data_IF_849082495597
#
_entry.id   IF_849082495597
#
_cell.length_a   1.000
_cell.length_b   1.000
_cell.length_c   1.000
_cell.angle_alpha   90.00
_cell.angle_beta   90.00
_cell.angle_gamma   90.00
#
_symmetry.space_group_name_H-M   'P 1'
#
loop_
_entity.id
_entity.type
_entity.pdbx_description
1 polymer ?
#
# COMPACT_ATOMS: atom_id res chain seq x y z
N UNK A 1 16.06 8.34 2.33
CA UNK A 1 16.46 7.90 0.86
C UNK A 1 17.55 7.55 0.96
N UNK A 2 19.06 8.40 1.10
CA UNK A 2 20.09 8.25 0.47
C UNK A 2 20.96 7.06 0.80
N UNK A 3 20.80 6.76 1.91
CA UNK A 3 21.30 5.77 2.79
C UNK A 3 20.64 4.28 2.42
N UNK A 4 19.33 4.27 2.12
CA UNK A 4 18.88 3.23 1.31
C UNK A 4 19.66 2.82 -0.27
N UNK A 5 19.66 4.02 -0.60
CA UNK A 5 20.64 4.16 -1.95
C UNK A 5 21.98 3.37 -2.09
N UNK A 6 22.47 3.60 -1.22
CA UNK A 6 23.84 3.08 -0.60
C UNK A 6 23.82 1.93 -0.05
N UNK A 7 23.28 1.38 0.63
CA UNK A 7 23.23 0.09 1.06
C UNK A 7 22.95 -0.97 -0.50
N UNK A 8 21.38 -0.74 -1.03
CA UNK A 8 21.15 -0.98 -2.07
C UNK A 8 22.30 -1.03 -3.31
N UNK A 9 23.11 -0.10 -3.33
CA UNK A 9 24.75 -0.28 -4.52
C UNK A 9 25.47 -1.01 -3.71
N UNK A 10 25.35 -1.52 -2.31
CA UNK A 10 26.37 -2.13 -1.99
C UNK A 10 26.21 -3.32 -2.00
N UNK A 11 24.99 -3.87 -1.71
CA UNK A 11 24.24 -4.94 -2.13
C UNK A 11 24.16 -6.09 -3.78
N UNK A 12 24.83 -4.98 -4.23
CA UNK A 12 24.58 -5.09 -5.70
C UNK A 12 23.30 -5.33 -6.65
N UNK A 13 22.07 -4.42 -6.27
CA UNK A 13 21.00 -4.80 -6.16
C UNK A 13 20.72 -4.63 -7.79
N UNK A 14 21.41 -3.43 -8.17
CA UNK A 14 21.78 -3.17 -9.25
C UNK A 14 22.10 -4.13 -10.90
N UNK A 15 22.89 -5.12 -9.95
CA UNK A 15 23.28 -6.41 -10.78
C UNK A 15 21.87 -7.92 -11.10
N UNK A 16 20.84 -7.73 -9.75
CA UNK A 16 19.35 -8.58 -9.80
C UNK A 16 18.54 -7.90 -10.31
N UNK A 17 18.46 -6.69 -10.72
CA UNK A 17 17.28 -5.98 -11.35
C UNK A 17 17.57 -4.99 -11.96
N UNK A 18 17.01 -4.24 -13.36
CA UNK A 18 17.33 -3.51 -13.80
C UNK A 18 16.21 -1.94 -13.26
N UNK A 19 15.41 -2.83 -12.98
CA UNK A 19 13.69 -1.89 -13.09
C UNK A 19 13.09 -2.49 -11.47
N UNK A 20 12.89 -1.46 -11.06
CA UNK A 20 11.68 -1.53 -9.60
C UNK A 20 10.03 -1.05 -10.00
N UNK A 21 9.46 -2.02 -9.56
CA UNK A 21 7.65 -1.39 -9.69
C UNK A 21 7.88 -0.50 -8.13
N UNK A 22 7.48 1.17 -8.15
CA UNK A 22 7.63 1.77 -7.09
C UNK A 22 5.86 2.61 -7.37
N UNK A 23 5.16 2.57 -5.92
CA UNK A 23 4.32 3.50 -5.96
C UNK A 23 4.54 4.74 -5.01
N UNK A 24 3.34 5.49 -4.84
CA UNK A 24 3.64 6.97 -3.92
C UNK A 24 4.22 7.95 -4.57
N UNK A 25 4.19 9.26 -3.80
CA UNK A 25 5.04 10.60 -4.09
C UNK A 25 6.82 9.90 -4.06
N UNK A 26 7.12 9.26 -3.39
CA UNK A 26 8.04 8.77 -3.83
C UNK A 26 9.15 8.30 -4.49
N UNK A 27 8.05 7.74 -5.38
CA UNK A 27 8.43 7.30 -6.98
C UNK A 27 9.03 8.43 -7.82
N UNK A 28 8.27 9.33 -8.11
CA UNK A 28 8.15 10.44 -8.80
C UNK A 28 9.64 11.12 -8.21
N UNK A 29 9.79 11.80 -7.02
CA UNK A 29 11.01 12.65 -6.22
C UNK A 29 12.03 11.93 -6.45
N UNK A 30 11.76 10.51 -6.03
CA UNK A 30 13.32 10.28 -5.92
C UNK A 30 13.55 9.21 -7.19
N UNK A 31 13.17 9.23 -8.53
CA UNK A 31 13.46 8.49 -9.76
C UNK A 31 14.74 8.85 -10.21
N UNK A 32 15.25 10.29 -10.17
CA UNK A 32 16.70 10.50 -10.84
C UNK A 32 17.78 10.04 -10.19
N UNK A 33 17.34 10.20 -8.44
CA UNK A 33 18.48 9.43 -7.61
C UNK A 33 18.76 7.74 -7.68
N UNK A 34 17.66 7.43 -8.30
CA UNK A 34 17.89 5.85 -8.54
C UNK A 34 18.54 5.87 -9.61
N UNK A 35 18.14 6.49 -11.31
CA UNK A 35 18.86 6.37 -12.35
C UNK A 35 20.23 6.75 -11.89
N UNK A 36 20.46 8.01 -11.41
CA UNK A 36 22.33 8.11 -10.97
C UNK A 36 22.96 7.00 -10.01
N UNK A 37 22.70 6.89 -8.80
CA UNK A 37 23.44 6.38 -8.31
C UNK A 37 23.23 4.71 -8.41
N UNK A 38 21.99 4.06 -9.02
CA UNK A 38 22.10 2.71 -9.16
C UNK A 38 22.04 1.98 -10.54
N UNK A 39 21.63 3.18 -11.46
CA UNK A 39 21.71 2.64 -12.82
C UNK A 39 20.31 1.59 -13.31
N UNK A 40 19.23 2.52 -12.44
CA UNK A 40 17.99 1.29 -12.15
C UNK A 40 17.04 2.47 -12.40
N UNK A 41 16.09 2.03 -13.31
CA UNK A 41 14.95 2.52 -13.51
C UNK A 41 13.42 2.05 -12.60
N UNK A 42 12.62 3.23 -12.37
CA UNK A 42 11.53 3.16 -11.35
C UNK A 42 10.18 2.82 -12.29
N UNK A 43 9.71 1.78 -12.51
CA UNK A 43 8.21 1.35 -12.99
C UNK A 43 7.40 1.89 -11.91
N UNK A 44 7.02 3.37 -12.12
CA UNK A 44 5.93 4.14 -11.28
C UNK A 44 5.01 3.56 -11.61
N UNK A 45 3.73 2.89 -10.82
CA UNK A 45 2.53 3.20 -10.35
C UNK A 45 1.55 4.21 -9.69
N UNK A 46 0.21 4.48 -9.46
CA UNK A 46 -0.62 4.84 -8.77
C UNK A 46 -0.64 4.96 -7.86
N UNK A 47 -0.54 5.90 -6.58
CA UNK A 47 -0.58 5.12 -5.03
C UNK A 47 -1.90 4.58 -4.92
N UNK A 48 -3.08 5.35 -5.25
CA UNK A 48 -4.31 4.47 -4.92
C UNK A 48 -4.60 3.16 -5.60
N UNK A 49 -4.85 3.17 -6.79
CA UNK A 49 -4.54 1.93 -7.82
C UNK A 49 -3.28 0.51 -7.08
N UNK A 50 -2.45 0.90 -6.53
CA UNK A 50 -1.86 0.13 -5.89
C UNK A 50 -2.54 -0.34 -4.71
N UNK A 51 -2.81 0.77 -4.01
CA UNK A 51 -2.94 0.90 -2.39
C UNK A 51 -4.60 -0.55 -2.23
N UNK A 52 -5.91 -0.16 -3.69
CA UNK A 52 -7.01 -0.49 -3.38
C UNK A 52 -6.23 -2.77 -4.40
N UNK A 53 -5.51 -2.59 -5.46
CA UNK A 53 -5.07 -4.16 -5.82
C UNK A 53 -4.36 -4.83 -4.50
N UNK A 54 -3.71 -3.81 -3.98
CA UNK A 54 -3.23 -4.81 -2.20
C UNK A 54 -4.06 -5.34 -1.38
N UNK A 55 -5.19 -4.56 -1.15
CA UNK A 55 -6.11 -4.93 -0.25
C UNK A 55 -6.71 -5.81 -0.95
N UNK A 56 -7.15 -6.24 -2.56
CA UNK A 56 -8.15 -7.40 -2.89
C UNK A 56 -6.95 -8.52 -3.02
N UNK A 57 -5.73 -8.17 -2.94
CA UNK A 57 -4.60 -9.14 -3.07
C UNK A 57 -4.44 -10.18 -1.75
N UNK A 58 -4.48 -9.38 -0.52
CA UNK A 58 -4.31 -9.80 0.72
C UNK A 58 -6.04 -10.51 1.03
N UNK A 59 -6.60 -9.95 0.80
CA UNK A 59 -8.14 -10.90 1.10
C UNK A 59 -7.93 -11.52 0.30
N UNK A 60 -7.85 -12.50 -0.76
CA UNK A 60 -7.83 -13.09 -1.99
C UNK A 60 -6.15 -14.26 -1.10
N UNK A 61 -5.43 -13.98 -0.19
CA UNK A 61 -4.76 -15.09 -0.13
C UNK A 61 -4.41 -14.99 1.59
N UNK A 62 -4.97 -14.20 2.15
CA UNK A 62 -5.29 -13.97 3.91
C UNK A 62 -6.76 -13.47 4.33
N UNK A 63 -7.47 -14.76 4.32
CA UNK A 63 -8.76 -14.27 4.98
C UNK A 63 -8.72 -13.40 6.40
N UNK A 64 -7.96 -13.94 7.20
CA UNK A 64 -8.02 -13.25 8.52
C UNK A 64 -7.14 -11.76 8.89
N UNK A 65 -6.78 -11.42 7.58
CA UNK A 65 -6.60 -10.17 7.72
C UNK A 65 -7.12 -8.89 8.28
N UNK A 66 -8.56 -9.20 7.70
CA UNK A 66 -9.17 -7.66 8.62
C UNK A 66 -9.97 -7.73 9.83
N UNK A 67 -9.85 -7.35 10.43
CA UNK A 67 -10.64 -7.29 11.86
C UNK A 67 -11.15 -6.38 12.28
N UNK A 68 -12.17 -6.18 13.55
CA UNK A 68 -13.08 -5.08 13.90
C UNK A 68 -12.61 -5.11 15.86
N UNK A 69 -12.57 -4.41 16.75
CA UNK A 69 -13.04 -3.95 17.94
C UNK A 69 -14.31 -4.18 18.35
N UNK A 70 -14.67 -5.47 18.75
CA UNK A 70 -16.32 -5.26 19.37
C UNK A 70 -16.24 -4.74 20.87
N UNK A 71 -17.23 -4.29 21.10
CA UNK A 71 -16.98 -3.26 22.45
C UNK A 71 -15.81 -2.39 22.98
N UNK A 72 -15.45 -1.52 21.92
CA UNK A 72 -14.02 -1.13 21.65
C UNK A 72 -14.13 -0.06 23.23
N UNK A 73 -14.96 0.60 23.70
CA UNK A 73 -14.83 1.41 25.04
C UNK A 73 -15.58 0.47 26.19
N UNK A 74 -15.46 -0.98 26.11
CA UNK A 74 -15.50 -1.35 27.84
C UNK A 74 -14.22 -1.99 28.22
N UNK A 75 -13.10 -1.98 28.70
CA UNK A 75 -12.31 -2.94 28.50
C UNK A 75 -11.96 -4.21 29.61
N UNK A 76 -13.40 -4.35 29.69
CA UNK A 76 -13.71 -5.59 29.98
C UNK A 76 -13.83 -6.55 29.01
N UNK A 77 -14.69 -6.43 27.93
CA UNK A 77 -15.24 -6.56 26.67
C UNK A 77 -14.71 -6.75 26.00
N UNK A 78 -13.84 -5.57 25.71
CA UNK A 78 -13.31 -5.14 24.36
C UNK A 78 -12.27 -6.76 23.89
N UNK A 79 -12.68 -6.43 22.46
CA UNK A 79 -11.65 -8.33 21.92
C UNK A 79 -11.49 -7.83 20.75
N UNK A 80 -10.54 -8.25 19.60
CA UNK A 80 -10.14 -8.20 18.18
C UNK A 80 -11.22 -9.36 17.75
N UNK A 81 -11.96 -9.42 16.83
CA UNK A 81 -12.48 -10.63 16.32
C UNK A 81 -12.41 -10.15 14.57
N UNK A 82 -12.69 -11.65 13.51
CA UNK A 82 -11.55 -11.10 12.61
C UNK A 82 -13.08 -10.61 12.08
N UNK A 83 -13.28 -10.59 10.76
CA UNK A 83 -14.12 -9.69 10.21
C UNK A 83 -14.26 -10.57 8.66
N UNK A 84 -14.70 -11.15 8.29
CA UNK A 84 -15.24 -11.65 6.78
C UNK A 84 -15.39 -10.74 5.93
N UNK A 85 -14.06 -10.95 5.02
CA UNK A 85 -14.19 -9.43 3.71
C UNK A 85 -15.31 -10.65 2.12
N UNK A 86 -16.15 -11.70 2.49
CA UNK A 86 -16.49 -12.38 1.43
C UNK A 86 -17.82 -11.14 0.80
N UNK A 87 -18.30 -11.10 1.10
CA UNK A 87 -18.95 -9.37 0.73
C UNK A 87 -18.79 -8.24 1.24
N UNK A 88 -17.39 -8.13 0.80
CA UNK A 88 -16.78 -6.42 1.06
C UNK A 88 -17.60 -4.96 0.61
N UNK A 89 -17.98 -5.46 -0.69
CA UNK A 89 -18.84 -4.25 -1.74
C UNK A 89 -19.69 -3.78 -1.66
N UNK A 90 -20.27 -2.21 -0.79
CA UNK A 90 -19.05 -1.20 -1.44
C UNK A 90 -18.41 -0.57 0.40
N UNK A 91 -17.30 -0.42 0.42
CA UNK A 91 -16.51 -0.21 1.56
C UNK A 91 -15.54 1.08 1.24
N UNK A 92 -15.49 1.72 2.63
CA UNK A 92 -14.50 3.01 2.58
C UNK A 92 -13.04 2.51 2.68
N UNK A 93 -12.47 3.50 2.10
CA UNK A 93 -10.90 2.97 2.64
C UNK A 93 -10.48 4.54 3.13
N UNK A 94 -9.42 4.12 4.29
CA UNK A 94 -9.21 5.19 5.21
C UNK A 94 -8.02 5.25 4.87
N UNK A 95 -6.81 6.11 3.86
CA UNK A 95 -5.91 6.22 4.27
C UNK A 95 -5.09 7.00 5.17
N UNK A 96 -4.42 6.55 6.15
CA UNK A 96 -3.94 7.71 7.26
C UNK A 96 -2.33 7.28 7.25
N UNK A 97 -2.11 8.48 6.32
CA UNK A 97 -0.30 8.42 6.06
C UNK A 97 0.09 9.80 6.93
N UNK A 98 1.18 10.78 5.89
CA UNK A 98 1.16 12.00 6.41
C UNK A 98 -0.15 13.19 6.32
N UNK A 99 -1.00 12.25 5.31
CA UNK A 99 -2.37 12.96 5.04
C UNK A 99 -3.05 12.20 5.08
N UNK A 100 -4.48 12.08 5.43
CA UNK A 100 -5.42 11.67 4.84
C UNK A 100 -6.51 11.50 3.31
N UNK A 101 -6.09 10.13 3.09
CA UNK A 101 -6.95 10.48 1.77
C UNK A 101 -8.42 8.97 2.12
N UNK A 102 -9.16 9.29 1.17
CA UNK A 102 -10.53 8.52 1.78
C UNK A 102 -10.67 8.63 0.14
N UNK A 103 -11.48 6.76 0.17
CA UNK A 103 -12.07 6.33 -1.51
C UNK A 103 -13.02 5.35 -1.04
N UNK A 104 -13.99 5.54 -1.87
CA UNK A 104 -15.10 4.98 -2.01
C UNK A 104 -14.95 3.73 -3.00
N UNK A 105 -15.01 2.89 -2.92
CA UNK A 105 -14.90 1.19 -3.59
C UNK A 105 -15.86 1.07 -3.57
N UNK A 106 -16.79 0.78 -5.24
CA UNK A 106 -17.60 -0.46 -5.24
C UNK A 106 -17.58 -1.55 -6.03
N UNK A 107 -16.38 -1.43 -6.63
CA UNK A 107 -16.31 -3.07 -7.10
C UNK A 107 -14.47 -2.75 -7.51
N UNK A 108 -13.97 -4.18 -7.98
CA UNK A 108 -12.37 -4.00 -7.90
C UNK A 108 -11.77 -3.43 -8.39
N UNK A 109 -12.71 -2.37 -9.53
CA UNK A 109 -12.09 -1.45 -10.59
C UNK A 109 -12.90 -0.11 -11.17
N UNK A 110 -13.71 -0.15 -10.12
CA UNK A 110 -14.91 1.14 -9.60
C UNK A 110 -14.51 1.53 -8.19
N UNK A 111 -13.42 2.39 -7.89
CA UNK A 111 -13.19 3.53 -6.78
C UNK A 111 -13.03 4.70 -7.47
N UNK A 112 -13.18 5.57 -6.24
CA UNK A 112 -13.01 6.99 -6.70
C UNK A 112 -12.67 7.29 -5.36
N UNK A 113 -11.64 8.25 -4.83
CA UNK A 113 -11.05 9.53 -3.98
C UNK A 113 -12.54 10.29 -3.71
N UNK A 114 -12.52 10.05 -2.21
CA UNK A 114 -13.89 11.17 -2.07
C UNK A 114 -13.10 12.68 -1.86
N UNK A 115 -13.79 13.70 -2.30
CA UNK A 115 -13.39 15.41 -2.32
C UNK A 115 -14.21 16.18 -1.36
#
# INVERSE_FOLDING_TARGET
MNVFLQLAKSKGMAYMASTVCATGGGAFKFEADFRHEMNMELHKFDELDSLIRGIHYIKAYNEHECYYWVDPTDDTKCRKEHFDLNNLYPFLVVNIGSGVSMLAVHSPDNFKRVT
#
